data_IF_535798730804
#
_entry.id   IF_535798730804
#
_cell.length_a   1.000
_cell.length_b   1.000
_cell.length_c   1.000
_cell.angle_alpha   90.00
_cell.angle_beta   90.00
_cell.angle_gamma   90.00
#
_symmetry.space_group_name_H-M   'P 1'
#
loop_
_entity.id
_entity.type
_entity.pdbx_description
1 polymer ?
#
# COMPACT_ATOMS: atom_id res chain seq x y z
N UNK A 1 -41.61 -9.41 22.00
CA UNK A 1 -40.76 -8.79 20.46
C UNK A 1 -39.61 -8.03 21.24
N UNK A 2 -38.69 -8.77 21.18
CA UNK A 2 -37.82 -7.73 21.26
C UNK A 2 -37.54 -6.64 20.08
N UNK A 3 -37.27 -5.34 20.52
CA UNK A 3 -37.04 -4.28 20.09
C UNK A 3 -35.31 -4.33 20.01
N UNK A 4 -35.15 -4.66 18.78
CA UNK A 4 -33.67 -4.50 18.39
C UNK A 4 -33.31 -3.12 18.23
N UNK A 5 -32.50 -1.66 19.18
CA UNK A 5 -32.75 -0.81 19.02
C UNK A 5 -31.77 -0.43 18.22
N UNK A 6 -32.32 0.23 16.64
CA UNK A 6 -31.17 0.36 15.57
C UNK A 6 -30.25 2.05 15.97
N UNK A 7 -28.76 1.95 15.74
CA UNK A 7 -28.14 2.76 15.90
C UNK A 7 -27.16 3.27 14.54
N UNK A 8 -27.29 4.43 14.12
CA UNK A 8 -26.89 4.71 12.72
C UNK A 8 -25.76 5.59 13.29
N UNK A 9 -24.28 5.49 12.84
CA UNK A 9 -22.83 5.97 13.12
C UNK A 9 -23.07 6.85 12.05
N UNK A 10 -22.91 8.15 12.07
CA UNK A 10 -22.03 8.94 10.79
C UNK A 10 -20.60 9.19 11.37
N UNK A 11 -19.57 9.09 10.22
CA UNK A 11 -18.24 8.65 10.37
C UNK A 11 -17.37 9.16 9.29
N UNK A 12 -16.03 9.49 9.47
CA UNK A 12 -15.19 9.35 8.36
C UNK A 12 -14.22 8.26 8.58
N UNK A 13 -13.96 7.22 8.02
CA UNK A 13 -13.83 6.07 7.82
C UNK A 13 -12.06 6.39 7.16
N UNK A 14 -11.08 5.79 7.59
CA UNK A 14 -9.96 4.98 6.80
C UNK A 14 -8.90 3.98 7.10
N UNK A 15 -8.71 3.79 6.38
CA UNK A 15 -7.62 2.31 6.64
C UNK A 15 -6.54 2.52 5.59
N UNK A 16 -5.43 2.11 6.31
CA UNK A 16 -4.05 1.74 5.07
C UNK A 16 -3.17 0.53 5.09
N UNK A 17 -3.36 -0.03 4.03
CA UNK A 17 -2.11 -0.81 4.07
C UNK A 17 -0.97 -0.32 4.45
N UNK A 18 -0.12 -1.10 5.08
CA UNK A 18 1.51 -0.82 5.82
C UNK A 18 2.22 -1.50 5.03
N UNK A 19 3.53 -1.46 4.45
CA UNK A 19 4.54 -2.25 4.23
C UNK A 19 5.91 -1.49 4.39
N UNK A 20 6.92 -2.64 4.61
CA UNK A 20 8.23 -2.36 4.75
C UNK A 20 8.77 -1.77 3.50
N UNK A 21 9.44 -0.38 3.26
CA UNK A 21 10.37 0.07 1.86
C UNK A 21 10.89 0.73 2.67
N UNK A 22 12.43 0.28 2.40
CA UNK A 22 13.69 0.80 2.25
C UNK A 22 13.84 1.27 3.71
N UNK A 23 13.69 0.30 4.38
CA UNK A 23 13.36 0.05 6.15
C UNK A 23 12.37 0.89 7.24
N UNK A 24 12.13 1.62 6.23
CA UNK A 24 10.52 2.62 6.99
C UNK A 24 8.93 1.46 6.06
N UNK A 25 8.75 1.68 7.88
CA UNK A 25 7.06 0.69 7.64
C UNK A 25 6.40 1.94 7.47
N UNK A 26 5.89 1.79 5.84
CA UNK A 26 5.47 3.22 5.30
C UNK A 26 3.86 2.60 4.94
N UNK A 27 3.04 3.74 4.37
CA UNK A 27 1.36 3.49 3.42
C UNK A 27 1.57 3.17 2.37
N UNK A 28 1.27 1.58 1.74
CA UNK A 28 1.71 1.52 0.41
C UNK A 28 0.28 1.47 -0.23
N UNK A 29 -0.58 1.21 0.24
CA UNK A 29 -2.12 0.74 -0.14
C UNK A 29 -3.05 1.54 0.76
N UNK A 30 -4.45 2.01 0.44
CA UNK A 30 -5.78 2.08 1.44
C UNK A 30 -6.73 3.06 1.06
N UNK A 31 -7.37 3.59 2.16
CA UNK A 31 -8.69 4.30 1.69
C UNK A 31 -9.17 5.13 2.68
N UNK A 32 -10.16 6.04 2.20
CA UNK A 32 -10.70 7.04 3.31
C UNK A 32 -12.49 7.05 2.62
N UNK A 33 -13.16 7.20 3.14
CA UNK A 33 -14.67 7.80 3.07
C UNK A 33 -15.18 8.14 3.90
N UNK A 34 -16.19 9.44 3.79
CA UNK A 34 -17.70 9.20 4.62
C UNK A 34 -18.14 8.33 4.62
N UNK A 35 -18.50 7.70 5.53
CA UNK A 35 -19.09 6.18 5.52
C UNK A 35 -20.59 6.07 6.81
N UNK A 36 -21.33 5.64 6.68
CA UNK A 36 -22.72 5.74 7.75
C UNK A 36 -23.05 4.35 7.61
N UNK A 37 -22.65 3.52 8.98
CA UNK A 37 -22.82 2.45 9.96
C UNK A 37 -23.91 2.20 10.56
N UNK A 38 -24.59 1.28 10.12
CA UNK A 38 -25.72 0.90 10.79
C UNK A 38 -25.80 -0.50 11.51
N UNK A 39 -26.17 -0.74 13.08
CA UNK A 39 -25.81 -1.65 14.05
C UNK A 39 -27.55 -2.05 14.49
N UNK A 40 -27.89 -3.08 14.73
CA UNK A 40 -28.53 -3.19 15.96
C UNK A 40 -27.84 -3.63 17.05
N UNK A 41 -28.38 -3.00 18.49
CA UNK A 41 -28.52 -3.24 19.91
C UNK A 41 -29.17 -4.01 20.53
N UNK A 42 -28.56 -5.49 20.79
CA UNK A 42 -29.47 -6.06 21.73
C UNK A 42 -29.91 -6.08 23.16
N UNK A 43 -30.55 -6.27 24.10
CA UNK A 43 -30.83 -6.15 25.18
C UNK A 43 -29.29 -6.05 25.88
N UNK A 44 -28.42 -7.07 26.24
CA UNK A 44 -27.70 -7.51 26.80
C UNK A 44 -26.12 -5.88 26.30
N UNK A 45 -26.58 -5.09 25.13
CA UNK A 45 -25.91 -4.29 24.63
C UNK A 45 -24.63 -4.15 24.24
N UNK A 46 -24.73 -5.52 23.31
CA UNK A 46 -24.14 -6.10 22.31
C UNK A 46 -24.69 -5.62 21.03
N UNK A 47 -23.40 -5.46 20.34
CA UNK A 47 -23.58 -4.58 18.84
C UNK A 47 -23.59 -5.81 17.59
N UNK A 48 -24.34 -5.83 16.88
CA UNK A 48 -24.30 -6.20 15.55
C UNK A 48 -24.03 -5.49 14.25
N UNK A 49 -23.50 -5.50 13.20
CA UNK A 49 -23.14 -4.86 12.15
C UNK A 49 -24.62 -5.40 10.75
N UNK A 50 -25.48 -4.18 10.83
CA UNK A 50 -26.91 -4.40 9.62
C UNK A 50 -26.66 -3.77 8.31
N UNK A 51 -25.47 -2.44 8.56
CA UNK A 51 -25.29 -2.06 7.21
C UNK A 51 -24.02 -1.16 7.05
N UNK A 52 -22.84 -1.05 6.13
CA UNK A 52 -21.96 -0.09 5.99
C UNK A 52 -22.48 0.50 4.43
N UNK A 53 -22.03 1.63 4.38
CA UNK A 53 -22.33 2.32 2.95
C UNK A 53 -21.44 3.53 2.82
N UNK A 54 -21.13 3.71 1.62
CA UNK A 54 -20.07 4.81 1.25
C UNK A 54 -20.68 5.15 -0.01
N UNK A 55 -20.33 6.33 0.38
CA UNK A 55 -21.20 7.40 -0.88
C UNK A 55 -20.68 7.02 -2.25
N UNK A 56 -21.00 7.43 -3.43
CA UNK A 56 -20.81 7.08 -4.98
C UNK A 56 -19.44 8.11 -5.19
N UNK A 57 -18.56 7.50 -6.26
CA UNK A 57 -17.27 8.12 -6.56
C UNK A 57 -17.85 9.36 -8.00
N UNK A 58 -16.69 10.37 -7.89
CA UNK A 58 -17.04 10.58 -9.61
C UNK A 58 -18.06 11.81 -9.36
N UNK A 59 -19.00 12.37 -10.68
CA UNK A 59 -19.76 13.21 -10.60
C UNK A 59 -20.74 12.90 -9.47
N UNK A 60 -21.23 11.81 -9.20
CA UNK A 60 -22.30 11.40 -8.08
C UNK A 60 -22.18 11.48 -6.36
N UNK A 61 -20.90 11.89 -6.23
CA UNK A 61 -20.17 11.56 -5.06
C UNK A 61 -21.09 12.39 -3.95
N UNK A 62 -21.14 14.07 -4.34
CA UNK A 62 -22.21 15.06 -3.73
C UNK A 62 -23.24 15.02 -3.54
N UNK A 63 -23.81 14.21 -4.05
CA UNK A 63 -25.47 13.73 -4.09
C UNK A 63 -25.81 12.79 -3.58
N UNK A 64 -24.63 11.56 -3.54
CA UNK A 64 -25.05 10.45 -2.56
C UNK A 64 -24.41 11.15 -1.24
N UNK A 65 -23.26 11.50 -0.91
CA UNK A 65 -23.03 11.83 0.24
C UNK A 65 -24.23 12.27 1.06
N UNK A 66 -25.01 14.06 -0.19
CA UNK A 66 -26.11 14.63 0.84
C UNK A 66 -27.57 13.69 1.02
N UNK A 67 -27.34 12.70 0.13
CA UNK A 67 -28.59 11.46 0.86
C UNK A 67 -28.34 10.67 1.61
N UNK A 68 -27.03 10.60 2.05
CA UNK A 68 -26.67 9.09 3.35
C UNK A 68 -26.81 10.13 4.49
N UNK A 69 -26.03 11.71 4.95
CA UNK A 69 -25.98 11.81 5.89
C UNK A 69 -27.11 12.99 6.13
N UNK A 70 -27.23 13.40 7.25
CA UNK A 70 -28.27 14.52 7.43
C UNK A 70 -27.72 15.64 7.79
N UNK A 71 -29.08 16.53 7.04
CA UNK A 71 -28.87 17.90 6.15
C UNK A 71 -28.04 19.42 7.30
N UNK A 72 -27.72 18.68 8.46
CA UNK A 72 -26.98 19.65 9.54
C UNK A 72 -25.49 18.70 9.25
N UNK A 73 -25.10 18.05 8.73
CA UNK A 73 -23.48 17.52 8.86
C UNK A 73 -23.00 17.57 7.60
N UNK A 74 -24.01 17.80 6.25
CA UNK A 74 -23.41 18.17 4.81
C UNK A 74 -21.64 19.17 4.93
N UNK A 75 -22.12 20.22 5.63
CA UNK A 75 -20.73 20.85 5.57
C UNK A 75 -19.82 20.42 5.72
N UNK A 76 -19.87 19.34 7.30
CA UNK A 76 -18.68 18.67 7.86
C UNK A 76 -18.08 17.96 6.89
N UNK A 77 -18.94 17.18 6.22
CA UNK A 77 -18.42 16.28 5.64
C UNK A 77 -18.38 16.29 4.41
N UNK A 78 -18.52 17.24 3.57
CA UNK A 78 -18.29 17.77 1.99
C UNK A 78 -16.74 18.81 2.28
N UNK A 79 -16.67 18.77 3.40
CA UNK A 79 -15.04 19.05 4.29
C UNK A 79 -14.64 18.22 4.74
N UNK A 80 -14.36 16.99 4.22
CA UNK A 80 -13.53 15.64 4.95
C UNK A 80 -12.26 16.08 5.18
N UNK A 81 -11.78 16.80 4.31
CA UNK A 81 -10.13 16.41 4.14
C UNK A 81 -9.44 16.91 5.36
N UNK A 82 -10.35 17.95 6.17
CA UNK A 82 -10.33 18.61 6.90
C UNK A 82 -9.49 17.66 8.45
N UNK A 83 -10.33 16.12 7.71
CA UNK A 83 -9.53 15.32 9.11
C UNK A 83 -8.50 14.23 9.04
N UNK A 84 -8.09 14.03 7.59
CA UNK A 84 -7.48 13.50 6.89
C UNK A 84 -5.88 13.45 7.93
N UNK A 85 -5.57 14.94 8.60
CA UNK A 85 -4.33 14.80 9.16
C UNK A 85 -4.70 13.99 10.52
N UNK A 86 -5.54 13.98 11.03
CA UNK A 86 -5.81 13.34 12.82
C UNK A 86 -6.17 11.58 12.22
N UNK A 87 -6.85 11.72 10.77
CA UNK A 87 -6.86 9.85 10.51
C UNK A 87 -5.37 9.32 10.10
N UNK A 88 -4.67 10.13 9.36
CA UNK A 88 -3.20 9.83 9.08
C UNK A 88 -2.54 9.70 10.85
N UNK A 89 -2.50 10.15 11.69
CA UNK A 89 -1.93 10.12 12.79
C UNK A 89 -2.80 8.89 13.29
N UNK A 90 -3.78 8.65 13.64
CA UNK A 90 -3.79 7.03 14.21
C UNK A 90 -4.02 5.91 13.42
N UNK A 91 -3.71 5.96 12.02
CA UNK A 91 -2.94 4.74 11.35
C UNK A 91 -1.49 4.93 11.81
N UNK A 92 -0.52 6.26 11.70
CA UNK A 92 0.43 5.60 12.27
C UNK A 92 0.89 5.40 13.81
N UNK A 93 -0.02 5.48 14.50
CA UNK A 93 -0.24 4.91 15.76
C UNK A 93 -0.61 3.62 15.85
N UNK A 94 -1.62 3.14 14.83
CA UNK A 94 -2.07 1.54 15.00
C UNK A 94 -0.77 0.86 14.51
N UNK A 95 -0.28 1.49 13.63
CA UNK A 95 0.80 0.86 12.50
C UNK A 95 2.24 0.47 13.48
N UNK A 96 2.28 1.52 14.22
CA UNK A 96 3.07 1.37 15.35
C UNK A 96 3.13 0.71 16.63
N UNK A 97 1.64 0.81 17.05
CA UNK A 97 1.86 -0.43 18.31
C UNK A 97 1.70 -1.49 16.90
N UNK A 98 1.56 -2.37 15.85
CA UNK A 98 0.92 -3.28 15.29
C UNK A 98 2.88 -4.26 15.28
N UNK A 99 3.41 -3.03 14.75
CA UNK A 99 5.32 -3.31 14.84
C UNK A 99 5.80 -3.88 16.32
N UNK A 100 5.34 -3.03 16.95
CA UNK A 100 5.58 -3.46 18.85
C UNK A 100 5.31 -4.52 19.29
N UNK A 101 3.50 -5.24 18.88
CA UNK A 101 3.54 -6.38 18.72
C UNK A 101 3.83 -7.61 18.28
N UNK A 102 4.69 -7.01 17.32
CA UNK A 102 5.67 -8.41 16.55
C UNK A 102 6.99 -8.31 16.91
N UNK A 103 7.56 -7.51 18.08
CA UNK A 103 8.83 -7.53 18.34
C UNK A 103 9.64 -6.66 17.34
N UNK A 104 9.01 -6.04 16.45
CA UNK A 104 9.98 -5.24 15.41
C UNK A 104 10.25 -3.57 16.08
N UNK A 105 11.25 -2.87 15.60
CA UNK A 105 11.45 -1.49 15.56
C UNK A 105 11.33 -0.87 14.06
N UNK A 106 11.17 0.30 13.71
CA UNK A 106 10.86 1.18 12.70
C UNK A 106 10.34 2.48 12.45
N UNK A 107 10.55 3.65 11.29
CA UNK A 107 9.85 4.67 11.66
C UNK A 107 8.57 4.19 10.80
N UNK A 108 7.94 4.82 11.43
CA UNK A 108 5.96 4.39 10.49
C UNK A 108 5.91 5.66 9.89
N UNK A 109 5.35 5.59 8.54
CA UNK A 109 5.15 6.97 7.85
C UNK A 109 3.60 6.12 7.06
N UNK A 110 2.44 7.07 7.04
CA UNK A 110 1.44 6.74 6.31
C UNK A 110 1.73 7.71 5.29
N UNK A 111 2.34 8.91 5.38
CA UNK A 111 2.79 9.67 3.89
C UNK A 111 4.08 8.92 3.26
N UNK A 112 3.84 9.60 1.79
CA UNK A 112 4.33 9.15 0.85
C UNK A 112 6.00 9.55 0.49
N UNK A 113 6.61 7.90 0.68
CA UNK A 113 7.84 8.22 1.01
C UNK A 113 8.67 8.14 -0.56
N UNK A 114 9.55 9.81 -0.91
CA UNK A 114 9.63 9.67 -2.34
C UNK A 114 10.64 8.72 -2.78
N UNK A 115 11.06 8.18 -3.73
CA UNK A 115 11.55 6.82 -4.24
C UNK A 115 12.39 7.26 -5.18
N UNK A 116 13.73 6.67 -5.80
CA UNK A 116 14.35 7.15 -6.75
C UNK A 116 14.25 6.08 -7.59
N UNK A 117 13.90 6.29 -8.90
CA UNK A 117 13.69 5.67 -10.39
C UNK A 117 15.18 5.16 -10.75
N UNK A 118 15.25 4.28 -11.88
CA UNK A 118 16.09 3.74 -12.11
C UNK A 118 16.25 5.31 -13.41
N UNK A 119 17.71 5.13 -13.92
CA UNK A 119 18.28 5.97 -14.77
C UNK A 119 18.12 5.34 -16.20
N UNK A 120 17.43 4.91 -16.82
CA UNK A 120 17.38 4.64 -17.94
C UNK A 120 16.13 5.31 -18.95
N UNK A 121 16.50 5.17 -20.16
CA UNK A 121 15.16 5.91 -20.97
C UNK A 121 13.67 4.72 -20.88
N UNK A 122 12.88 5.50 -21.20
CA UNK A 122 11.19 4.95 -21.29
C UNK A 122 10.83 3.58 -21.57
N UNK A 123 11.39 3.67 -22.71
CA UNK A 123 11.39 2.35 -23.66
C UNK A 123 11.59 1.04 -22.85
N UNK A 124 13.28 0.73 -22.17
CA UNK A 124 13.55 -0.06 -21.50
C UNK A 124 13.14 -0.25 -20.12
N UNK A 125 12.61 0.92 -19.59
CA UNK A 125 12.09 0.94 -17.92
C UNK A 125 10.50 -0.01 -18.39
N UNK A 126 9.90 0.78 -19.32
CA UNK A 126 8.19 -0.32 -19.75
C UNK A 126 8.46 -1.67 -20.06
N UNK A 127 9.50 -2.10 -20.34
CA UNK A 127 10.02 -3.54 -21.01
C UNK A 127 10.44 -4.21 -19.47
N UNK A 128 10.85 -3.39 -18.53
CA UNK A 128 11.29 -4.32 -17.38
C UNK A 128 10.81 -4.28 -16.64
N UNK A 129 9.32 -3.37 -16.12
CA UNK A 129 8.88 -3.15 -15.19
C UNK A 129 7.70 -3.10 -15.30
N UNK A 130 6.93 -3.52 -16.89
CA UNK A 130 5.46 -3.35 -16.92
C UNK A 130 5.20 -4.45 -18.19
N UNK A 131 6.18 -5.20 -18.50
CA UNK A 131 6.33 -6.13 -19.61
C UNK A 131 6.79 -7.24 -19.60
N UNK A 132 7.96 -7.54 -18.74
CA UNK A 132 8.56 -8.82 -18.15
C UNK A 132 7.84 -9.25 -16.92
N UNK A 133 7.36 -8.03 -16.06
CA UNK A 133 6.78 -8.75 -14.56
C UNK A 133 4.77 -8.94 -14.82
N UNK A 134 4.55 -8.78 -16.08
CA UNK A 134 3.56 -9.55 -16.27
C UNK A 134 3.86 -11.07 -16.70
N UNK A 135 4.36 -11.80 -16.83
CA UNK A 135 4.77 -12.87 -17.00
C UNK A 135 5.92 -13.69 -15.95
N UNK A 136 6.29 -12.64 -15.30
CA UNK A 136 7.66 -13.02 -13.91
C UNK A 136 6.88 -12.53 -12.75
N UNK A 137 6.94 -13.22 -12.17
CA UNK A 137 6.66 -13.23 -10.47
C UNK A 137 7.21 -12.55 -9.76
N UNK A 138 8.55 -13.08 -9.54
CA UNK A 138 9.92 -12.57 -9.20
C UNK A 138 10.06 -11.05 -9.49
N UNK A 139 10.14 -10.74 -10.61
CA UNK A 139 10.09 -9.37 -11.38
C UNK A 139 9.07 -8.51 -10.79
N UNK A 140 7.72 -9.29 -10.99
CA UNK A 140 6.41 -7.95 -10.42
C UNK A 140 6.78 -8.05 -9.26
N UNK A 141 7.06 -8.42 -8.05
CA UNK A 141 7.45 -8.46 -6.60
C UNK A 141 8.84 -7.66 -6.35
N UNK A 142 9.46 -7.83 -7.38
CA UNK A 142 10.50 -6.31 -7.01
C UNK A 142 10.12 -4.82 -7.29
N UNK A 143 10.48 -4.11 -6.95
CA UNK A 143 10.10 -2.13 -6.71
C UNK A 143 10.54 -1.58 -7.97
N UNK A 144 9.28 -1.34 -8.90
CA UNK A 144 9.89 -0.42 -9.90
C UNK A 144 11.16 1.24 -9.77
N UNK A 145 11.87 1.11 -8.61
CA UNK A 145 12.09 2.16 -7.99
C UNK A 145 13.90 0.82 -7.45
N UNK A 146 14.84 2.37 -7.34
CA UNK A 146 16.34 1.47 -6.52
C UNK A 146 15.34 1.26 -5.23
N UNK A 147 15.56 0.35 -4.95
CA UNK A 147 15.92 0.66 -3.22
C UNK A 147 14.84 -0.83 -2.83
N UNK A 148 14.40 -1.39 -1.78
CA UNK A 148 13.70 -2.29 -1.51
C UNK A 148 12.41 -2.79 -0.80
N UNK A 149 11.71 -3.39 -1.09
CA UNK A 149 10.62 -3.86 -0.23
C UNK A 149 10.31 -5.41 0.88
N UNK A 150 9.79 -5.42 1.12
CA UNK A 150 9.40 -6.75 2.26
C UNK A 150 8.09 -7.06 1.47
N UNK A 151 8.34 -8.35 1.35
CA UNK A 151 6.67 -9.17 1.05
C UNK A 151 6.35 -10.26 2.19
N UNK A 152 5.52 -11.09 2.36
CA UNK A 152 5.19 -12.24 2.89
C UNK A 152 4.61 -13.32 2.14
N UNK A 153 5.38 -14.22 1.75
CA UNK A 153 4.68 -15.81 1.40
C UNK A 153 4.73 -16.59 1.88
N UNK A 154 3.50 -17.20 2.18
CA UNK A 154 2.90 -18.59 2.90
C UNK A 154 3.53 -18.06 4.17
N UNK A 155 3.49 -17.29 4.90
CA UNK A 155 4.24 -16.87 6.63
C UNK A 155 5.54 -16.73 5.97
N UNK A 156 6.29 -16.89 5.72
CA UNK A 156 8.15 -16.24 5.39
C UNK A 156 8.22 -14.92 4.72
N UNK A 157 9.15 -14.37 5.21
CA UNK A 157 8.92 -13.03 4.86
C UNK A 157 10.43 -13.14 3.82
N UNK A 158 10.24 -12.15 2.92
CA UNK A 158 11.36 -11.88 1.73
C UNK A 158 11.56 -10.45 1.79
N UNK A 159 12.69 -9.64 1.42
CA UNK A 159 13.51 -8.72 1.13
C UNK A 159 13.41 -8.79 -0.66
N UNK A 160 12.90 -7.96 -1.59
CA UNK A 160 12.95 -7.68 -2.68
C UNK A 160 13.31 -7.04 -2.88
N UNK A 161 14.52 -6.73 -4.04
CA UNK A 161 15.54 -5.41 -4.52
C UNK A 161 15.65 -5.36 -5.56
N UNK A 162 15.80 -4.02 -6.08
CA UNK A 162 15.90 -3.55 -7.25
C UNK A 162 17.00 -2.06 -6.98
N UNK A 163 17.89 -2.64 -7.49
CA UNK A 163 19.43 -2.12 -7.53
C UNK A 163 19.89 -1.64 -8.85
N UNK A 164 20.61 -0.53 -9.46
CA UNK A 164 21.21 0.35 -10.65
C UNK A 164 22.56 0.21 -10.40
N UNK A 165 23.44 -0.28 -11.33
CA UNK A 165 25.11 -0.07 -11.45
C UNK A 165 25.90 0.55 -12.86
N UNK A 166 26.85 0.48 -13.03
CA UNK A 166 27.04 0.39 -14.14
C UNK A 166 28.21 -1.27 -14.94
N UNK A 167 28.01 -2.00 -15.61
CA UNK A 167 28.92 -3.02 -16.24
C UNK A 167 30.28 -2.33 -16.43
N UNK A 168 31.70 -3.19 -16.58
CA UNK A 168 32.84 -2.67 -16.92
C UNK A 168 33.36 -2.36 -18.48
N UNK A 169 32.39 -2.40 -18.63
CA UNK A 169 31.98 -1.51 -20.24
C UNK A 169 30.59 -0.08 -20.24
N UNK A 170 30.32 -0.08 -19.41
CA UNK A 170 29.60 1.60 -19.14
C UNK A 170 28.23 0.97 -19.34
N UNK A 171 27.71 0.17 -19.62
CA UNK A 171 26.37 -0.21 -19.78
C UNK A 171 25.63 0.42 -18.35
N UNK A 172 24.40 0.30 -18.30
CA UNK A 172 23.75 0.11 -16.98
C UNK A 172 23.38 -1.38 -16.80
N UNK A 173 23.53 -1.30 -15.53
CA UNK A 173 23.23 -2.93 -15.36
C UNK A 173 22.16 -2.76 -14.14
N UNK A 174 20.93 -3.17 -14.26
CA UNK A 174 19.55 -3.34 -13.35
C UNK A 174 19.68 -4.39 -12.73
N UNK A 175 19.60 -5.07 -11.17
CA UNK A 175 19.92 -6.09 -11.06
C UNK A 175 18.59 -6.04 -9.80
N UNK A 176 18.05 -7.18 -10.06
CA UNK A 176 16.82 -7.48 -9.22
C UNK A 176 17.23 -8.93 -8.10
N UNK A 177 17.05 -8.82 -6.65
CA UNK A 177 16.58 -9.79 -5.99
C UNK A 177 16.29 -10.19 -5.08
N UNK A 178 15.99 -11.34 -4.74
CA UNK A 178 14.95 -11.52 -3.54
C UNK A 178 15.93 -12.41 -2.58
N UNK A 179 16.00 -11.94 -1.36
CA UNK A 179 16.58 -12.33 -0.23
C UNK A 179 15.97 -12.82 1.10
N UNK A 180 16.37 -13.99 1.67
CA UNK A 180 15.81 -14.48 2.72
C UNK A 180 15.99 -13.71 4.25
N UNK A 181 15.24 -14.49 5.57
CA UNK A 181 15.74 -13.35 6.68
C UNK A 181 17.14 -13.51 6.89
N UNK A 182 17.66 -14.93 6.38
CA UNK A 182 18.74 -14.64 6.80
C UNK A 182 20.42 -13.85 6.08
N UNK A 183 19.66 -13.22 5.11
CA UNK A 183 20.17 -12.31 3.75
C UNK A 183 20.92 -13.30 2.64
N UNK A 184 20.02 -14.53 2.78
CA UNK A 184 20.86 -15.21 1.61
C UNK A 184 20.09 -14.86 0.12
N UNK A 185 20.89 -14.90 -1.04
CA UNK A 185 19.89 -14.36 -2.15
C UNK A 185 19.26 -16.12 -2.65
N UNK A 186 17.98 -15.47 -2.49
CA UNK A 186 17.15 -16.80 -3.37
C UNK A 186 17.22 -16.92 -4.66
N UNK A 187 17.18 -15.37 -5.33
CA UNK A 187 16.93 -15.62 -6.61
C UNK A 187 17.07 -14.29 -7.10
N UNK A 188 17.89 -13.72 -8.04
CA UNK A 188 18.93 -12.44 -8.41
C UNK A 188 19.02 -12.77 -10.19
N UNK A 189 18.41 -12.02 -10.61
CA UNK A 189 18.50 -11.26 -11.84
C UNK A 189 19.31 -9.90 -12.29
N UNK A 190 19.96 -9.90 -13.44
CA UNK A 190 20.85 -8.76 -14.43
C UNK A 190 20.27 -8.90 -15.38
N UNK A 191 20.22 -7.38 -15.48
CA UNK A 191 20.09 -7.12 -17.09
C UNK A 191 20.59 -6.15 -17.24
N UNK A 192 21.59 -6.25 -18.64
CA UNK A 192 22.40 -5.01 -19.00
C UNK A 192 21.40 -4.67 -20.01
N UNK A 193 21.53 -3.29 -20.24
CA UNK A 193 20.75 -1.91 -21.09
C UNK A 193 21.91 -1.99 -22.03
N UNK A 194 21.74 -2.65 -23.23
CA UNK A 194 22.41 -2.06 -24.75
C UNK A 194 21.58 -1.36 -25.69
N UNK A 195 21.68 -0.63 -25.78
CA UNK A 195 20.45 0.68 -26.66
C UNK A 195 19.33 0.98 -25.35
N UNK A 196 17.62 0.41 -26.06
CA UNK A 196 16.52 0.61 -25.66
C UNK A 196 16.78 -1.13 -25.46
N UNK A 197 17.59 -2.12 -24.74
CA UNK A 197 17.24 -3.46 -24.83
C UNK A 197 17.79 -3.66 -23.55
N UNK A 198 16.77 -4.30 -22.63
CA UNK A 198 17.12 -5.14 -21.06
C UNK A 198 17.94 -6.29 -22.19
N UNK A 199 18.99 -7.24 -21.82
CA UNK A 199 19.58 -8.17 -21.79
C UNK A 199 20.01 -8.77 -20.25
N UNK A 200 19.21 -9.72 -20.37
CA UNK A 200 19.55 -10.63 -19.30
C UNK A 200 21.33 -11.37 -19.17
N UNK A 201 21.70 -10.93 -18.74
CA UNK A 201 23.35 -11.47 -18.11
C UNK A 201 23.71 -12.10 -17.28
N UNK A 202 22.62 -12.44 -15.87
CA UNK A 202 22.83 -13.78 -15.13
C UNK A 202 21.59 -13.50 -14.94
N UNK A 203 21.55 -14.83 -14.17
CA UNK A 203 20.63 -15.68 -13.51
C UNK A 203 20.73 -16.82 -12.62
N UNK A 204 20.10 -16.38 -11.18
CA UNK A 204 19.95 -17.55 -10.25
C UNK A 204 18.46 -17.83 -9.99
N UNK A 205 18.09 -18.84 -9.61
CA UNK A 205 17.13 -19.49 -9.13
C UNK A 205 17.09 -20.48 -7.85
#
# INVERSE_FOLDING_TARGET
MHKDNIIKVYTIASFGYFGFENGIFTGISGGGAPTVITFSKNEKGEYSLLEYKEPMDGAFYTDSLKKMFPEKLHDEVLSADKYYPELTRQQEAQAAEYLKSIGRTAKVSAAYVKKKLTDINVETSNKLFAEFTQYNQFLNNCPHWIGTRECIENGVRYVYETSQSKTSDDYDLITFKKTNEDGAIVEEYRYKIVGNEPVLVYKKN
#
